data_IF_308976380593
#
_entry.id   IF_308976380593
#
_cell.length_a   1.000
_cell.length_b   1.000
_cell.length_c   1.000
_cell.angle_alpha   90.00
_cell.angle_beta   90.00
_cell.angle_gamma   90.00
#
_symmetry.space_group_name_H-M   'P 1'
#
loop_
_entity.id
_entity.type
_entity.pdbx_description
1 polymer ?
#
# COMPACT_ATOMS: atom_id res chain seq x y z
N UNK A 1 24.14 11.63 15.21
CA UNK A 1 24.54 11.12 14.41
C UNK A 1 23.84 11.11 12.96
N UNK A 2 24.38 11.94 12.10
CA UNK A 2 24.05 12.50 11.11
C UNK A 2 23.09 11.70 10.24
N UNK A 3 21.91 11.74 9.96
CA UNK A 3 20.90 10.75 9.38
C UNK A 3 21.87 11.21 8.06
N UNK A 4 22.45 10.60 7.29
CA UNK A 4 23.10 10.55 5.33
C UNK A 4 21.75 10.17 5.02
N UNK A 5 20.69 11.86 4.22
CA UNK A 5 20.05 11.02 3.43
C UNK A 5 20.44 10.15 2.41
N UNK A 6 19.51 8.76 2.40
CA UNK A 6 19.95 7.58 1.27
C UNK A 6 18.85 8.16 0.14
N UNK A 7 19.65 7.36 -0.82
CA UNK A 7 18.89 7.85 -1.78
C UNK A 7 17.17 7.04 -2.17
N UNK A 8 16.92 6.50 -1.07
CA UNK A 8 15.73 6.04 -0.60
C UNK A 8 14.85 7.10 -0.15
N UNK A 9 15.35 8.15 0.83
CA UNK A 9 14.78 9.14 1.49
C UNK A 9 14.61 10.11 0.53
N UNK A 10 15.52 10.45 -0.24
CA UNK A 10 15.43 11.33 -1.23
C UNK A 10 14.22 11.70 -2.13
N UNK A 11 14.48 10.21 -2.59
CA UNK A 11 13.55 9.62 -3.55
C UNK A 11 12.09 9.63 -3.14
N UNK A 12 11.65 9.34 -1.89
CA UNK A 12 10.22 9.23 -1.04
C UNK A 12 10.06 10.28 -0.70
N UNK A 13 11.16 11.51 -0.11
CA UNK A 13 10.57 12.92 0.13
C UNK A 13 10.40 13.70 -1.19
N UNK A 14 10.61 13.46 -2.38
CA UNK A 14 10.50 14.13 -3.60
C UNK A 14 9.21 13.25 -4.40
N UNK A 15 8.96 12.57 -4.52
CA UNK A 15 7.78 11.62 -5.40
C UNK A 15 6.69 11.61 -4.39
N UNK A 16 6.73 11.20 -3.05
CA UNK A 16 6.03 10.42 -1.71
C UNK A 16 5.60 9.13 -2.16
N UNK A 17 6.40 8.67 -2.76
CA UNK A 17 6.73 7.30 -3.20
C UNK A 17 7.74 6.48 -3.17
N UNK A 18 8.10 5.30 -2.70
CA UNK A 18 9.30 5.28 -3.43
C UNK A 18 9.02 3.31 -3.77
N UNK A 19 9.27 2.95 -4.29
CA UNK A 19 9.72 1.72 -5.29
C UNK A 19 10.54 0.87 -4.97
N UNK A 20 10.80 -0.48 -4.15
CA UNK A 20 12.03 -1.27 -3.92
C UNK A 20 11.50 -2.69 -4.44
N UNK A 21 12.57 -3.22 -5.91
CA UNK A 21 12.06 -4.04 -6.18
C UNK A 21 12.92 -5.20 -6.10
N UNK A 22 12.38 -7.00 -6.06
CA UNK A 22 12.82 -7.93 -5.80
C UNK A 22 13.54 -7.71 -3.49
N UNK A 23 12.83 -6.86 -3.05
CA UNK A 23 12.80 -7.24 -1.78
C UNK A 23 12.83 -8.45 -1.14
N UNK A 24 11.77 -9.43 -1.36
CA UNK A 24 11.15 -10.61 -1.34
C UNK A 24 11.34 -11.34 -2.52
N UNK A 25 11.92 -12.61 -1.80
CA UNK A 25 12.18 -13.59 -3.11
C UNK A 25 10.70 -14.10 -3.66
N UNK A 26 10.37 -14.60 -4.79
CA UNK A 26 8.83 -15.11 -5.37
C UNK A 26 8.33 -16.56 -4.39
N UNK A 27 9.31 -17.07 -3.97
CA UNK A 27 8.40 -18.23 -2.65
C UNK A 27 8.40 -17.59 -1.53
N UNK A 28 9.26 -16.57 -0.99
CA UNK A 28 8.83 -16.03 0.13
C UNK A 28 7.53 -15.08 0.16
N UNK A 29 6.75 -14.85 -0.93
CA UNK A 29 5.45 -14.35 -1.13
C UNK A 29 4.57 -15.11 -1.51
N UNK A 30 4.92 -16.11 -2.34
CA UNK A 30 3.90 -17.44 -2.39
C UNK A 30 3.45 -17.64 -0.82
N UNK A 31 4.53 -17.94 0.14
CA UNK A 31 4.06 -18.64 1.36
C UNK A 31 3.27 -17.91 2.35
N UNK A 32 3.42 -16.17 2.14
CA UNK A 32 2.59 -14.96 2.65
C UNK A 32 1.25 -14.97 1.70
N UNK A 33 1.16 -15.13 0.50
CA UNK A 33 0.04 -15.32 -0.11
C UNK A 33 -1.12 -15.96 0.53
N UNK A 34 -0.63 -17.79 0.32
CA UNK A 34 -1.22 -18.63 0.52
C UNK A 34 -1.55 -18.78 2.29
N UNK A 35 -0.61 -18.04 3.38
CA UNK A 35 -0.78 -17.68 4.40
C UNK A 35 -2.22 -16.83 4.71
N UNK A 36 -2.10 -15.75 3.94
CA UNK A 36 -3.23 -15.14 3.89
C UNK A 36 -4.21 -15.33 3.19
N UNK A 37 -4.35 -16.11 2.18
CA UNK A 37 -5.73 -16.63 1.91
C UNK A 37 -6.44 -17.21 2.84
N UNK A 38 -5.58 -18.46 3.51
CA UNK A 38 -5.80 -19.00 4.35
C UNK A 38 -6.84 -18.69 5.77
N UNK A 39 -6.30 -17.52 6.25
CA UNK A 39 -7.02 -16.79 7.00
C UNK A 39 -8.27 -16.12 6.46
N UNK A 40 -8.20 -15.36 5.62
CA UNK A 40 -9.23 -15.06 4.65
C UNK A 40 -10.49 -16.02 4.43
N UNK A 41 -10.06 -17.25 4.45
CA UNK A 41 -10.91 -18.23 3.79
C UNK A 41 -11.52 -18.69 5.19
N UNK A 42 -11.08 -18.47 6.53
CA UNK A 42 -11.23 -19.17 7.71
C UNK A 42 -12.16 -17.90 8.12
N UNK A 43 -12.14 -16.43 7.67
CA UNK A 43 -12.69 -15.47 8.05
C UNK A 43 -13.74 -15.06 7.19
N UNK A 44 -14.13 -15.90 6.11
CA UNK A 44 -15.22 -16.08 4.87
C UNK A 44 -15.14 -14.49 4.17
N UNK A 45 -13.52 -14.10 4.02
CA UNK A 45 -12.73 -13.41 3.53
C UNK A 45 -13.12 -13.37 2.25
N UNK A 46 -13.42 -14.55 1.55
CA UNK A 46 -13.19 -14.06 -0.25
C UNK A 46 -15.03 -14.57 -0.69
N UNK A 47 -15.71 -14.48 -0.19
CA UNK A 47 -16.99 -14.03 -0.68
C UNK A 47 -17.40 -13.32 -1.63
N UNK A 48 -16.34 -11.93 -1.64
CA UNK A 48 -16.68 -11.38 -3.03
C UNK A 48 -15.71 -11.17 -4.16
N UNK A 49 -15.87 -10.23 -5.42
CA UNK A 49 -14.60 -10.39 -6.43
C UNK A 49 -13.33 -9.64 -6.17
N UNK A 50 -13.06 -8.70 -4.96
CA UNK A 50 -12.67 -7.63 -4.71
C UNK A 50 -12.36 -7.75 -3.39
N UNK A 51 -11.69 -7.38 -2.49
CA UNK A 51 -12.13 -6.71 -1.23
C UNK A 51 -10.82 -6.50 -0.42
N UNK A 52 -10.93 -5.50 0.51
CA UNK A 52 -10.03 -5.24 1.85
C UNK A 52 -10.42 -5.91 3.26
N UNK A 53 -9.22 -6.51 3.59
CA UNK A 53 -9.27 -6.80 4.97
C UNK A 53 -8.46 -6.58 5.82
N UNK A 54 -8.20 -5.60 6.94
CA UNK A 54 -7.72 -5.25 7.80
C UNK A 54 -7.69 -5.81 9.31
N UNK A 55 -6.82 -6.48 9.27
CA UNK A 55 -6.10 -6.82 10.83
C UNK A 55 -5.05 -5.94 11.45
N UNK A 56 -5.47 -5.58 13.05
CA UNK A 56 -4.46 -4.31 13.93
C UNK A 56 -3.61 -5.56 14.28
N UNK A 57 -2.31 -4.71 14.84
CA UNK A 57 -1.35 -5.95 15.17
C UNK A 57 -1.48 -7.12 16.15
N UNK A 58 -2.20 -6.62 17.63
CA UNK A 58 -2.58 -7.32 18.40
C UNK A 58 -3.65 -8.55 18.07
N UNK A 59 -4.40 -8.45 16.85
CA UNK A 59 -5.11 -9.85 16.31
C UNK A 59 -4.56 -10.39 15.11
N UNK A 60 -3.32 -10.11 14.91
CA UNK A 60 -2.57 -10.56 13.43
C UNK A 60 -2.18 -11.60 13.78
N UNK A 61 -2.04 -12.69 12.81
CA UNK A 61 -1.87 -14.38 12.49
C UNK A 61 0.08 -13.69 12.90
N UNK A 62 0.83 -14.96 13.64
CA UNK A 62 2.04 -14.83 14.09
C UNK A 62 3.27 -14.91 13.18
N UNK A 63 2.59 -15.48 12.15
CA UNK A 63 3.75 -15.39 10.96
C UNK A 63 3.74 -14.58 9.97
N UNK A 64 2.02 -14.01 10.33
CA UNK A 64 2.51 -12.30 9.27
C UNK A 64 2.47 -11.00 10.03
N UNK A 65 3.16 -11.10 11.61
CA UNK A 65 3.15 -10.33 12.36
C UNK A 65 5.14 -10.53 12.43
N UNK A 66 5.57 -11.36 12.56
CA UNK A 66 6.82 -11.42 12.33
C UNK A 66 7.76 -11.16 11.20
N UNK A 67 6.79 -11.73 10.12
CA UNK A 67 7.37 -10.84 8.96
C UNK A 67 6.88 -9.05 8.43
N UNK A 68 6.35 -8.70 8.99
CA UNK A 68 6.00 -6.96 9.66
C UNK A 68 7.45 -7.09 10.23
N UNK A 69 7.86 -7.54 10.85
CA UNK A 69 9.10 -7.09 11.71
C UNK A 69 10.60 -7.36 10.56
N UNK A 70 10.28 -7.75 9.68
CA UNK A 70 11.69 -8.24 8.74
C UNK A 70 12.86 -7.34 8.69
N UNK A 71 14.13 -7.37 8.64
CA UNK A 71 15.18 -6.27 8.84
C UNK A 71 15.17 -5.55 7.22
N UNK A 72 14.89 -5.93 6.17
CA UNK A 72 15.11 -5.96 5.22
C UNK A 72 14.20 -4.58 4.62
N UNK A 73 12.80 -4.36 5.73
CA UNK A 73 12.02 -2.73 5.35
C UNK A 73 12.62 -1.82 6.35
N UNK A 74 12.76 -2.53 7.71
CA UNK A 74 13.10 -1.73 8.89
C UNK A 74 13.64 -0.17 8.24
N UNK A 75 15.17 -0.45 7.72
CA UNK A 75 15.87 0.36 7.65
C UNK A 75 15.61 1.58 6.67
N UNK A 76 15.12 0.95 5.39
CA UNK A 76 14.20 1.83 4.71
C UNK A 76 13.21 2.94 5.44
N UNK A 77 12.15 1.90 6.57
CA UNK A 77 11.41 3.13 7.24
C UNK A 77 12.29 3.97 7.98
N UNK A 78 13.11 3.40 8.75
CA UNK A 78 13.84 4.46 9.95
C UNK A 78 14.43 5.68 9.42
N UNK A 79 15.12 5.42 7.86
CA UNK A 79 15.36 6.24 7.03
C UNK A 79 14.62 7.50 6.57
N UNK A 80 13.24 7.00 6.26
CA UNK A 80 11.79 7.86 5.58
C UNK A 80 11.20 8.47 6.86
N UNK A 81 11.05 7.63 7.95
CA UNK A 81 10.37 8.21 9.40
C UNK A 81 10.93 8.63 10.42
N UNK A 82 12.62 8.29 10.67
CA UNK A 82 13.01 8.31 11.59
C UNK A 82 13.13 7.34 12.57
N UNK A 83 13.95 7.63 13.91
CA UNK A 83 14.42 6.66 14.57
C UNK A 83 12.62 6.00 14.86
N UNK A 84 11.97 6.16 15.33
CA UNK A 84 10.39 5.78 16.10
C UNK A 84 9.61 5.74 14.84
N UNK A 85 9.59 4.06 14.66
CA UNK A 85 8.50 3.44 13.70
C UNK A 85 8.08 2.53 14.65
N UNK A 86 6.22 2.66 14.27
CA UNK A 86 5.29 1.88 14.59
C UNK A 86 4.55 1.04 13.94
N UNK A 87 4.41 -0.03 13.83
CA UNK A 87 3.44 -0.66 13.07
C UNK A 87 1.84 -1.28 13.27
N UNK A 88 1.23 -0.95 12.64
CA UNK A 88 -0.22 -0.85 13.69
C UNK A 88 -1.24 -1.93 12.84
N UNK A 89 -1.00 -1.93 11.90
CA UNK A 89 -2.26 -2.89 11.07
C UNK A 89 -1.61 -3.41 9.71
N UNK A 90 -1.77 -4.33 9.33
CA UNK A 90 -1.27 -5.16 8.31
C UNK A 90 -3.30 -5.08 7.20
N UNK A 91 -3.25 -4.65 5.77
CA UNK A 91 -4.62 -4.61 4.99
C UNK A 91 -4.12 -5.82 4.06
N UNK A 92 -5.06 -6.37 3.91
CA UNK A 92 -5.21 -7.49 2.74
C UNK A 92 -6.09 -6.90 1.53
N UNK A 93 -5.35 -6.34 0.40
CA UNK A 93 -6.31 -6.05 -0.61
C UNK A 93 -6.23 -7.02 -1.90
N UNK A 94 -7.38 -7.52 -2.58
CA UNK A 94 -7.24 -8.10 -3.42
C UNK A 94 -8.23 -8.07 -4.32
N UNK A 95 -7.79 -8.88 -5.92
CA UNK A 95 -8.85 -8.68 -6.62
C UNK A 95 -8.79 -10.02 -7.75
N UNK A 96 -10.05 -10.61 -7.40
CA UNK A 96 -9.91 -11.66 -8.98
C UNK A 96 -10.12 -11.13 -9.57
N UNK A 97 -9.61 -12.12 -11.06
CA UNK A 97 -10.05 -12.30 -12.38
C UNK A 97 -11.67 -11.58 -12.96
N UNK A 98 -12.51 -11.54 -12.10
CA UNK A 98 -13.45 -10.69 -12.35
C UNK A 98 -14.04 -9.13 -12.00
N UNK A 99 -12.96 -9.02 -10.89
CA UNK A 99 -12.95 -7.15 -10.87
C UNK A 99 -12.70 -6.49 -12.16
N UNK A 100 -13.47 -5.41 -12.35
CA UNK A 100 -13.71 -4.97 -13.30
C UNK A 100 -13.29 -3.51 -13.28
N UNK A 101 -13.32 -3.12 -12.31
CA UNK A 101 -13.12 -1.62 -11.70
C UNK A 101 -12.08 -1.24 -10.90
N UNK A 102 -11.02 -0.03 -10.63
CA UNK A 102 -10.12 0.28 -10.01
C UNK A 102 -10.36 1.19 -8.61
N UNK A 103 -9.58 1.07 -8.30
CA UNK A 103 -9.17 1.92 -6.96
C UNK A 103 -9.79 3.46 -7.54
N UNK A 104 -10.21 4.69 -7.37
CA UNK A 104 -10.75 5.91 -7.66
C UNK A 104 -9.15 6.67 -6.74
N UNK A 105 -9.42 7.33 -7.76
CA UNK A 105 -8.15 8.32 -7.10
C UNK A 105 -8.14 8.92 -5.88
N UNK A 106 -7.20 8.75 -4.38
CA UNK A 106 -7.74 9.05 -3.26
C UNK A 106 -6.14 9.91 -2.81
N UNK A 107 -6.16 10.11 -1.42
CA UNK A 107 -5.10 9.81 -0.47
C UNK A 107 -5.48 9.46 0.79
N UNK A 108 -4.83 8.45 1.13
CA UNK A 108 -4.91 7.86 2.34
C UNK A 108 -5.32 8.85 3.61
N UNK A 109 -4.68 9.58 3.29
CA UNK A 109 -4.52 10.54 5.40
C UNK A 109 -6.09 10.71 5.37
N UNK A 110 -7.24 11.17 4.21
CA UNK A 110 -8.58 11.03 4.85
C UNK A 110 -9.16 10.34 5.39
N UNK A 111 -8.77 8.56 4.80
CA UNK A 111 -8.97 7.79 5.77
C UNK A 111 -8.86 7.45 7.01
N UNK A 112 -7.50 8.05 7.51
CA UNK A 112 -7.12 8.01 8.98
C UNK A 112 -7.02 9.63 10.08
N UNK A 113 -7.84 10.00 9.42
CA UNK A 113 -8.40 11.42 10.37
C UNK A 113 -7.23 12.18 10.91
N UNK A 114 -6.29 12.51 9.37
CA UNK A 114 -5.18 12.89 9.33
C UNK A 114 -3.68 12.80 10.48
N UNK A 115 -3.78 11.38 10.80
CA UNK A 115 -2.76 10.92 11.13
C UNK A 115 -1.69 10.30 10.72
N UNK A 116 -0.61 10.77 10.69
CA UNK A 116 0.94 11.04 9.93
C UNK A 116 1.14 9.34 9.99
N UNK A 117 0.79 8.70 8.96
CA UNK A 117 1.48 7.21 8.69
C UNK A 117 1.66 7.17 7.14
N UNK A 118 2.61 5.88 7.42
CA UNK A 118 3.06 5.44 6.00
C UNK A 118 2.54 4.39 5.43
N UNK A 119 1.85 3.95 4.52
CA UNK A 119 1.64 2.76 3.85
C UNK A 119 2.98 1.96 2.98
N UNK A 120 3.22 1.21 3.56
CA UNK A 120 3.90 -0.09 2.95
C UNK A 120 3.24 -1.13 2.26
N UNK A 121 3.20 -1.03 0.35
CA UNK A 121 2.54 -1.96 -0.03
C UNK A 121 3.29 -3.22 -0.79
N UNK A 122 3.23 -4.53 -0.76
CA UNK A 122 3.87 -5.34 -1.17
C UNK A 122 3.21 -6.27 -1.99
N UNK A 123 3.68 -6.70 -3.56
CA UNK A 123 3.42 -7.55 -4.43
C UNK A 123 3.25 -8.62 -4.45
N UNK A 124 2.21 -9.18 -3.84
CA UNK A 124 2.05 -10.62 -3.31
C UNK A 124 1.47 -11.62 -4.88
N UNK A 125 1.53 -10.87 -5.79
CA UNK A 125 1.40 -11.07 -6.78
C UNK A 125 2.54 -9.90 -8.39
N UNK A 126 2.21 -10.50 -9.32
CA UNK A 126 2.66 -9.30 -10.15
C UNK A 126 1.84 -8.82 -10.61
N UNK A 127 1.98 -7.22 -10.48
CA UNK A 127 0.88 -6.14 -10.43
C UNK A 127 1.34 -5.53 -12.06
N UNK A 128 0.65 -5.88 -12.57
CA UNK A 128 0.61 -5.36 -14.38
C UNK A 128 -0.66 -4.30 -14.22
N UNK A 129 -0.50 -3.68 -15.76
CA UNK A 129 -1.83 -3.04 -16.04
C UNK A 129 -2.89 -3.12 -16.27
N UNK A 130 -3.20 -4.54 -16.70
CA UNK A 130 -4.00 -5.48 -16.88
C UNK A 130 -4.65 -6.08 -15.99
N UNK A 131 -3.72 -6.04 -14.66
CA UNK A 131 -4.82 -6.70 -13.47
C UNK A 131 -4.95 -5.75 -12.11
N UNK A 132 -4.42 -4.38 -12.48
CA UNK A 132 -5.03 -3.82 -11.32
C UNK A 132 -3.56 -2.97 -10.70
N UNK A 133 -2.26 -3.26 -11.18
CA UNK A 133 -1.59 -2.45 -10.34
C UNK A 133 -1.61 -0.89 -10.14
N UNK A 134 -0.44 -0.15 -9.33
CA UNK A 134 -0.57 0.91 -8.72
C UNK A 134 -0.47 2.14 -9.51
N UNK A 135 -1.09 3.10 -9.55
CA UNK A 135 -0.85 4.49 -10.02
C UNK A 135 -0.53 5.47 -9.15
N UNK A 136 0.59 6.25 -9.60
CA UNK A 136 1.11 7.14 -8.54
C UNK A 136 1.40 8.40 -9.03
N UNK A 137 1.25 9.99 -8.32
CA UNK A 137 1.10 10.80 -8.82
C UNK A 137 2.16 11.52 -7.94
N UNK A 138 3.38 11.85 -8.60
CA UNK A 138 5.04 12.19 -8.01
C UNK A 138 4.60 13.42 -7.44
N UNK A 139 5.29 13.59 -6.20
CA UNK A 139 4.98 15.22 -5.66
C UNK A 139 3.42 15.80 -5.02
N UNK A 140 2.54 14.77 -5.32
CA UNK A 140 1.09 14.93 -4.79
C UNK A 140 0.86 14.96 -3.59
N UNK A 141 1.71 14.23 -2.36
CA UNK A 141 1.65 14.56 -1.42
C UNK A 141 2.06 15.74 -0.45
N UNK A 142 2.93 16.45 -1.51
CA UNK A 142 2.81 17.77 -0.98
C UNK A 142 1.85 19.10 -1.06
N UNK A 143 0.71 18.64 -2.14
CA UNK A 143 -0.36 19.32 -2.37
C UNK A 143 -1.73 18.78 -1.75
N UNK A 144 -2.51 19.43 -1.32
CA UNK A 144 -4.18 19.54 -0.83
C UNK A 144 -5.09 19.44 -2.18
N UNK A 145 -5.69 18.50 -2.40
CA UNK A 145 -6.40 18.74 -3.32
C UNK A 145 -8.08 18.58 -3.03
N UNK A 146 -8.95 19.42 -4.00
CA UNK A 146 -10.22 19.08 -3.54
C UNK A 146 -10.68 17.76 -3.86
N UNK A 147 -11.29 17.32 -2.63
CA UNK A 147 -11.71 16.13 -2.24
C UNK A 147 -13.71 15.85 -2.25
N UNK A 148 -14.19 15.00 -3.05
CA UNK A 148 -15.92 14.89 -3.48
C UNK A 148 -15.46 13.45 -2.63
N UNK A 149 -17.00 13.90 -1.50
CA UNK A 149 -17.32 12.81 -0.65
C UNK A 149 -18.40 11.84 -1.15
N UNK A 150 -18.20 10.83 -1.68
CA UNK A 150 -19.01 9.85 -2.24
C UNK A 150 -19.81 8.99 -1.31
N UNK A 151 -21.12 9.01 -0.86
CA UNK A 151 -21.43 7.36 -0.10
C UNK A 151 -21.69 6.50 -0.72
N UNK A 152 -20.45 5.54 -0.62
CA UNK A 152 -20.81 4.00 -1.67
C UNK A 152 -20.37 2.90 -0.94
N UNK A 153 -20.81 1.70 -1.24
CA UNK A 153 -20.26 0.46 -0.12
C UNK A 153 -18.60 0.19 -0.46
N UNK A 154 -18.11 0.58 -1.55
CA UNK A 154 -16.87 -0.15 -2.13
C UNK A 154 -15.78 0.86 -1.23
N UNK A 155 -15.72 1.23 0.28
CA UNK A 155 -14.89 1.86 0.70
C UNK A 155 -14.09 2.74 0.60
N UNK A 156 -14.23 3.76 -0.67
CA UNK A 156 -13.74 4.58 -1.34
C UNK A 156 -14.34 5.61 -1.50
N UNK A 157 -14.39 6.18 0.10
CA UNK A 157 -15.98 7.66 -0.24
C UNK A 157 -15.27 9.08 -0.27
N UNK A 158 -13.37 8.74 -0.41
CA UNK A 158 -13.00 10.16 -0.34
C UNK A 158 -12.26 10.28 -1.77
N UNK A 159 -12.97 10.75 -2.85
CA UNK A 159 -11.83 11.19 -4.13
C UNK A 159 -11.33 12.28 -4.30
N UNK A 160 -10.85 11.77 -5.45
CA UNK A 160 -9.73 13.42 -6.02
C UNK A 160 -10.28 13.32 -7.52
N UNK A 161 -10.78 14.16 -8.11
CA UNK A 161 -10.73 14.05 -9.90
C UNK A 161 -9.84 14.41 -10.12
N UNK A 162 -9.77 13.61 -11.37
CA UNK A 162 -8.41 13.91 -12.24
C UNK A 162 -8.06 15.04 -12.55
N UNK A 163 -9.18 16.09 -12.89
CA UNK A 163 -8.45 17.30 -12.95
C UNK A 163 -7.41 18.31 -11.93
N UNK A 164 -7.51 17.87 -10.67
CA UNK A 164 -6.97 18.19 -9.57
C UNK A 164 -5.33 18.60 -9.42
N UNK A 165 -4.99 17.55 -10.20
CA UNK A 165 -3.15 17.10 -10.31
C UNK A 165 -2.93 16.85 -12.04
N UNK A 166 -3.99 17.63 -12.21
CA UNK A 166 -3.56 17.76 -14.40
C UNK A 166 -2.62 18.24 -14.29
N UNK A 167 -1.33 17.95 -15.03
CA UNK A 167 -0.13 18.16 -15.73
C UNK A 167 0.70 17.95 -14.35
N UNK A 168 0.38 16.81 -13.28
CA UNK A 168 1.37 16.40 -12.76
C UNK A 168 2.18 15.31 -13.24
N UNK A 169 3.37 14.72 -12.82
CA UNK A 169 3.92 13.22 -13.20
C UNK A 169 3.76 11.95 -12.61
N UNK A 170 2.03 11.70 -13.55
CA UNK A 170 1.50 9.82 -13.30
C UNK A 170 2.77 8.74 -13.61
N UNK A 171 3.16 8.37 -12.73
CA UNK A 171 3.38 6.36 -13.38
C UNK A 171 2.86 5.90 -13.03
N UNK A 172 2.82 4.96 -13.67
CA UNK A 172 2.12 3.49 -13.41
C UNK A 172 3.22 2.41 -12.85
N UNK A 173 2.65 1.78 -11.92
CA UNK A 173 3.93 1.00 -11.15
C UNK A 173 3.82 -0.41 -11.60
N UNK A 174 3.97 -0.93 -12.71
CA UNK A 174 3.88 -2.37 -12.72
C UNK A 174 5.25 -2.79 -11.95
N UNK A 175 4.87 -4.23 -11.40
CA UNK A 175 5.88 -4.47 -10.56
C UNK A 175 5.70 -5.96 -10.18
N UNK A 176 7.04 -6.98 -10.19
CA UNK A 176 7.35 -8.33 -10.17
C UNK A 176 6.67 -8.77 -8.94
N UNK A 177 5.94 -9.51 -8.39
CA UNK A 177 6.22 -10.34 -6.92
C UNK A 177 7.27 -10.31 -6.43
N UNK A 178 7.41 -9.56 -5.10
CA UNK A 178 8.70 -9.34 -4.19
C UNK A 178 8.87 -8.25 -3.82
#
# INVERSE_FOLDING_TARGET
MSVGNSEHAENFTRDGFLVVEKLYTQDEMLNWKHRIISILEAEDGLSTPSGVRVWFAHKLDPFLLDGMKDDRVTPILLDIIGPNVEFLSVKAVFKNKTTTFGSPWHQDWYYWKGSPKISVWIALDDATPENGCLKMIAGSHLKRFKVSQVKEETGFGWRIESEEFAGMPETTLEVERG
#
